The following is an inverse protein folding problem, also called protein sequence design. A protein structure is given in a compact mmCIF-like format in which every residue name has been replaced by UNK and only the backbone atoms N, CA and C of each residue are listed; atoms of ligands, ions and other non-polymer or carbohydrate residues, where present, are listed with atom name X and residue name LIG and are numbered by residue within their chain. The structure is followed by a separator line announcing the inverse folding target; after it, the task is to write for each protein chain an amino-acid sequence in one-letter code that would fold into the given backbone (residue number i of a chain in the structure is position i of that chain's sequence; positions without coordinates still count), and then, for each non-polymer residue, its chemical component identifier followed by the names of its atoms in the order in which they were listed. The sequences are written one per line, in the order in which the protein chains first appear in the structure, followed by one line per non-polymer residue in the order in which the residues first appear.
data_IF_187746796474
#
_entry.id   IF_187746796474
#
_cell.length_a   1.000
_cell.length_b   1.000
_cell.length_c   1.000
_cell.angle_alpha   90.00
_cell.angle_beta   90.00
_cell.angle_gamma   90.00
#
_symmetry.space_group_name_H-M   'P 1'
#
loop_
_entity.id
_entity.type
_entity.pdbx_description
1 polymer ?
#
# COMPACT_ATOMS: atom_id res chain seq x y z
N UNK A 1 -14.67 23.10 -24.78
CA UNK A 1 -14.21 24.02 -23.25
C UNK A 1 -13.79 22.49 -21.90
N UNK A 2 -12.44 22.61 -21.50
CA UNK A 2 -12.04 21.54 -20.68
C UNK A 2 -12.95 21.76 -19.55
N UNK A 3 -13.62 21.37 -18.75
CA UNK A 3 -14.49 21.19 -17.41
C UNK A 3 -13.27 20.76 -16.74
N UNK A 4 -11.63 21.67 -15.93
CA UNK A 4 -10.89 21.21 -15.38
C UNK A 4 -11.85 21.04 -13.98
N UNK A 5 -12.94 20.35 -13.61
CA UNK A 5 -13.35 21.18 -11.96
C UNK A 5 -13.23 19.64 -11.03
N UNK A 6 -12.20 20.06 -9.86
CA UNK A 6 -11.89 19.05 -8.90
C UNK A 6 -10.45 18.47 -9.11
N UNK A 7 -9.25 18.75 -9.40
CA UNK A 7 -8.32 18.76 -9.13
C UNK A 7 -8.58 18.39 -7.46
N UNK A 8 -8.64 17.14 -6.86
CA UNK A 8 -9.01 16.47 -5.78
C UNK A 8 -7.35 16.28 -5.21
N UNK A 9 -7.33 17.38 -4.21
CA UNK A 9 -6.00 17.50 -3.73
C UNK A 9 -5.47 16.00 -3.53
N UNK A 10 -4.01 16.12 -4.38
CA UNK A 10 -3.68 14.47 -4.31
C UNK A 10 -3.12 14.72 -3.26
N UNK A 11 -3.77 13.20 -2.10
CA UNK A 11 -3.50 13.19 -0.71
C UNK A 11 -1.64 13.04 -1.29
N UNK A 12 -1.06 13.94 0.54
CA UNK A 12 0.27 13.40 0.68
C UNK A 12 0.50 12.05 1.08
N UNK A 13 1.56 11.72 1.18
CA UNK A 13 1.99 10.62 1.34
C UNK A 13 1.60 10.08 2.87
N UNK A 14 1.49 11.02 3.59
CA UNK A 14 1.53 10.87 5.31
C UNK A 14 0.01 10.62 5.29
N UNK A 15 -1.14 10.93 4.33
CA UNK A 15 -2.28 11.10 4.08
C UNK A 15 -2.87 10.05 3.66
N UNK A 16 -2.05 9.08 3.12
CA UNK A 16 -2.35 7.83 2.39
C UNK A 16 -1.89 6.53 2.99
N UNK A 17 -0.73 6.61 4.02
CA UNK A 17 -0.44 6.18 4.97
C UNK A 17 -1.06 6.04 6.19
N UNK A 18 -1.98 7.09 6.77
CA UNK A 18 -3.19 7.54 7.37
C UNK A 18 -4.11 6.21 7.34
N UNK A 19 -4.73 7.08 6.24
CA UNK A 19 -5.69 6.25 5.47
C UNK A 19 -6.22 4.84 5.06
N UNK A 20 -5.06 4.39 4.80
CA UNK A 20 -5.23 2.79 4.81
C UNK A 20 -4.85 2.20 5.52
N UNK A 21 -4.41 2.75 7.24
CA UNK A 21 -4.01 2.06 8.45
C UNK A 21 -5.36 2.52 9.03
N UNK A 22 -6.09 3.57 9.21
CA UNK A 22 -7.78 3.65 9.56
C UNK A 22 -8.77 2.82 8.80
N UNK A 23 -8.21 2.25 7.32
CA UNK A 23 -9.31 1.62 6.78
C UNK A 23 -9.08 -0.01 6.94
N UNK A 24 -7.89 -0.48 7.28
CA UNK A 24 -7.53 -1.66 7.80
C UNK A 24 -8.18 -2.10 9.12
N UNK A 25 -8.68 -1.03 10.03
CA UNK A 25 -8.96 -0.65 11.24
C UNK A 25 -10.60 -1.27 11.54
N UNK A 26 -11.22 -0.60 10.42
CA UNK A 26 -12.61 -0.77 9.88
C UNK A 26 -12.67 -2.35 9.06
N UNK A 27 -11.94 -3.45 8.84
CA UNK A 27 -11.77 -4.24 8.40
C UNK A 27 -12.81 -5.42 9.01
N UNK A 28 -12.77 -5.35 10.58
CA UNK A 28 -13.70 -5.59 11.62
C UNK A 28 -14.59 -5.54 11.78
N UNK A 29 -15.48 -4.46 11.10
CA UNK A 29 -16.36 -3.71 11.34
C UNK A 29 -17.59 -4.01 10.56
N UNK A 30 -19.12 -3.64 10.70
CA UNK A 30 -20.31 -3.67 10.06
C UNK A 30 -19.76 -3.38 8.32
N UNK A 31 -19.10 -1.98 8.68
CA UNK A 31 -18.70 -1.15 6.70
C UNK A 31 -17.62 -1.86 6.08
N UNK A 32 -17.03 -3.20 7.03
CA UNK A 32 -15.68 -4.16 5.77
C UNK A 32 -15.92 -3.64 4.42
N UNK A 33 -17.14 -4.17 3.64
CA UNK A 33 -16.52 -3.52 2.35
C UNK A 33 -16.64 -2.64 1.80
N UNK A 34 -16.59 -1.06 2.47
CA UNK A 34 -16.50 -0.20 2.06
C UNK A 34 -15.36 0.54 2.91
N UNK A 35 -14.66 -0.40 3.63
CA UNK A 35 -13.60 -0.45 3.70
C UNK A 35 -12.69 -1.04 3.47
N UNK A 36 -12.41 -2.03 2.74
CA UNK A 36 -12.02 -2.42 1.36
C UNK A 36 -11.66 -2.09 0.58
N UNK A 37 -12.47 -1.19 0.13
CA UNK A 37 -12.29 -0.47 -1.52
C UNK A 37 -12.03 0.38 -1.07
N UNK A 38 -12.30 1.49 0.30
CA UNK A 38 -11.04 2.59 0.46
C UNK A 38 -9.47 2.26 0.61
N UNK A 39 -9.39 0.88 0.85
CA UNK A 39 -8.10 0.50 1.32
C UNK A 39 -7.28 0.03 -0.53
N UNK A 40 -8.23 -0.31 -1.14
CA UNK A 40 -7.90 -0.74 -2.56
C UNK A 40 -7.86 0.25 -3.39
N UNK A 41 -8.39 1.29 -3.02
CA UNK A 41 -8.58 2.85 -3.77
C UNK A 41 -6.77 3.66 -3.46
N UNK A 42 -6.78 3.34 -2.15
CA UNK A 42 -5.60 4.36 -1.52
C UNK A 42 -4.52 3.34 -1.62
N UNK A 43 -4.50 2.18 -1.98
CA UNK A 43 -3.01 1.20 -2.58
C UNK A 43 -2.84 1.59 -3.98
N UNK A 44 -3.91 1.93 -4.60
CA UNK A 44 -3.52 2.24 -6.00
C UNK A 44 -2.67 3.50 -6.23
N UNK A 45 -3.51 4.71 -5.48
CA UNK A 45 -2.50 5.89 -5.51
C UNK A 45 -1.30 6.14 -4.40
N UNK A 46 -0.62 4.70 -3.72
CA UNK A 46 0.27 4.59 -3.85
C UNK A 46 1.34 3.91 -4.66
N UNK A 47 0.81 3.39 -5.03
CA UNK A 47 1.05 2.73 -6.38
C UNK A 47 2.05 3.79 -7.42
N UNK A 48 0.65 5.04 -7.74
CA UNK A 48 1.41 5.61 -8.85
C UNK A 48 2.45 6.21 -8.53
N UNK A 49 2.75 6.41 -6.98
CA UNK A 49 3.64 7.30 -6.84
C UNK A 49 4.95 6.75 -6.77
N UNK A 50 4.99 5.03 -6.43
CA UNK A 50 5.94 4.42 -6.31
C UNK A 50 6.59 3.92 -7.90
N UNK A 51 5.73 4.01 -8.65
CA UNK A 51 6.10 3.56 -9.83
C UNK A 51 5.47 4.71 -11.16
N UNK A 52 5.46 5.89 -10.54
CA UNK A 52 5.02 6.80 -11.94
C UNK A 52 3.76 6.61 -11.81
N UNK A 53 2.79 7.82 -12.77
CA UNK A 53 1.64 7.88 -13.35
C UNK A 53 1.49 8.24 -14.85
N UNK A 54 0.65 7.67 -15.70
CA UNK A 54 1.12 7.07 -17.10
C UNK A 54 2.61 7.87 -17.79
N UNK A 55 2.73 8.52 -18.14
CA UNK A 55 4.33 9.11 -18.83
C UNK A 55 4.84 9.91 -17.73
N UNK A 56 4.77 9.93 -16.32
CA UNK A 56 5.79 10.30 -15.55
C UNK A 56 6.45 9.91 -14.74
N UNK A 57 7.27 9.99 -14.50
CA UNK A 57 8.60 9.24 -13.54
C UNK A 57 7.98 8.90 -12.27
N UNK A 58 8.48 8.55 -11.33
CA UNK A 58 8.23 8.44 -9.75
C UNK A 58 8.89 9.51 -9.35
N UNK A 59 8.26 10.79 -8.86
CA UNK A 59 9.52 11.68 -7.98
C UNK A 59 9.92 11.12 -7.03
N UNK A 60 11.58 11.13 -6.86
CA UNK A 60 12.00 10.57 -5.73
C UNK A 60 11.97 11.02 -4.83
N UNK A 61 11.72 12.37 -4.20
CA UNK A 61 11.20 12.52 -3.19
C UNK A 61 10.17 12.37 -2.58
N UNK A 62 8.87 12.50 -3.25
CA UNK A 62 7.98 11.49 -3.13
C UNK A 62 8.10 10.40 -2.36
N UNK A 63 8.67 9.75 -3.49
CA UNK A 63 8.83 8.12 -3.06
C UNK A 63 9.17 7.84 -1.65
N UNK A 64 10.65 8.89 -1.33
CA UNK A 64 11.44 8.73 -0.50
C UNK A 64 10.51 9.06 1.25
N UNK A 65 9.43 10.05 0.99
CA UNK A 65 8.61 10.62 1.88
C UNK A 65 7.51 9.53 2.08
N UNK A 66 6.73 8.76 1.01
CA UNK A 66 5.76 7.71 1.54
C UNK A 66 6.66 6.18 1.96
N UNK A 67 7.59 5.95 1.19
CA UNK A 67 8.99 4.51 2.30
C UNK A 67 9.17 4.96 3.91
N UNK A 68 9.34 6.32 4.09
CA UNK A 68 9.41 6.95 5.82
C UNK A 68 8.33 6.81 6.63
N UNK A 69 7.23 7.42 5.61
CA UNK A 69 5.74 7.06 6.35
C UNK A 69 4.91 5.81 6.56
N UNK A 70 5.04 5.01 5.64
CA UNK A 70 5.17 3.55 5.80
C UNK A 70 5.90 2.83 6.94
N UNK A 71 7.42 3.01 6.84
CA UNK A 71 7.96 2.31 8.10
C UNK A 71 7.78 2.82 9.36
N UNK A 72 7.23 4.20 9.23
CA UNK A 72 7.25 4.52 11.05
C UNK A 72 5.71 4.40 11.00
N UNK A 73 4.95 3.54 10.31
CA UNK A 73 3.31 3.49 11.03
C UNK A 73 3.05 2.09 10.46
N UNK A 74 4.23 1.01 10.69
CA UNK A 74 4.26 -0.39 10.62
C UNK A 74 3.46 -1.31 9.52
N UNK A 75 3.02 0.31 8.41
CA UNK A 75 2.17 -0.34 7.39
C UNK A 75 2.27 -1.78 6.55
N UNK A 76 3.53 -2.25 6.43
CA UNK A 76 4.10 -3.59 5.78
C UNK A 76 3.14 -4.57 6.50
N UNK A 77 4.04 -4.91 7.93
CA UNK A 77 3.45 -5.43 8.97
C UNK A 77 1.67 -5.94 8.85
N UNK A 78 1.00 -4.44 9.09
CA UNK A 78 -0.05 -4.35 9.44
C UNK A 78 -0.70 -5.25 7.85
N UNK A 79 -0.91 -4.47 6.90
CA UNK A 79 -1.07 -5.28 5.26
C UNK A 79 -0.73 -6.82 5.37
N UNK A 80 0.64 -7.43 5.70
CA UNK A 80 0.44 -8.51 5.97
C UNK A 80 -0.46 -9.16 7.02
N UNK A 81 -0.66 -9.07 7.79
CA UNK A 81 -1.42 -9.63 9.03
C UNK A 81 -3.11 -9.63 8.55
N UNK A 82 -2.95 -8.72 7.70
CA UNK A 82 -4.49 -8.40 7.30
C UNK A 82 -4.89 -8.56 5.93
N UNK A 83 -3.86 -9.55 5.08
CA UNK A 83 -4.11 -9.97 3.39
C UNK A 83 -5.03 -10.47 3.80
N UNK A 84 -5.68 -11.78 4.38
CA UNK A 84 -6.32 -12.93 4.31
C UNK A 84 -7.64 -12.43 4.28
N UNK A 85 -8.08 -11.03 5.37
CA UNK A 85 -9.23 -10.79 5.21
C UNK A 85 -9.64 -9.86 3.87
N UNK A 86 -8.97 -9.51 3.37
CA UNK A 86 -9.32 -9.08 2.01
C UNK A 86 -9.81 -10.59 1.29
N UNK A 87 -10.12 -11.45 1.12
CA UNK A 87 -10.32 -12.58 0.53
C UNK A 87 -11.70 -12.88 -0.06
N UNK A 88 -12.56 -11.94 0.68
CA UNK A 88 -14.21 -12.83 0.50
C UNK A 88 -15.14 -12.23 -0.25
N UNK A 89 -15.58 -12.18 -1.01
CA UNK A 89 -16.34 -12.47 -2.10
C UNK A 89 -16.51 -12.47 -3.66
N UNK A 90 -17.06 -13.45 -4.42
CA UNK A 90 -17.31 -13.99 -5.53
C UNK A 90 -17.41 -13.56 -6.48
N UNK A 91 -17.01 -13.85 -7.71
CA UNK A 91 -17.30 -13.52 -9.50
C UNK A 91 -16.39 -12.22 -9.95
N UNK A 92 -16.96 -11.30 -9.54
CA UNK A 92 -16.16 -10.01 -9.86
C UNK A 92 -15.29 -9.66 -9.16
N UNK A 93 -15.41 -9.79 -8.00
CA UNK A 93 -14.17 -8.97 -6.93
C UNK A 93 -13.23 -10.17 -7.05
N UNK A 94 -12.73 -11.52 -7.78
CA UNK A 94 -11.76 -12.02 -7.87
C UNK A 94 -10.64 -10.97 -8.66
N UNK A 95 -10.96 -10.05 -9.78
CA UNK A 95 -10.20 -9.08 -10.26
C UNK A 95 -9.72 -7.90 -9.41
N UNK A 96 -10.48 -7.91 -8.51
CA UNK A 96 -9.59 -6.63 -6.99
C UNK A 96 -9.27 -7.46 -6.38
N UNK A 97 -9.46 -8.85 -6.09
CA UNK A 97 -8.46 -9.49 -4.99
C UNK A 97 -6.72 -9.84 -6.15
N UNK A 98 -7.19 -10.08 -6.85
CA UNK A 98 -5.91 -10.41 -7.49
C UNK A 98 -5.24 -9.25 -7.86
N UNK A 99 -6.00 -8.12 -8.24
CA UNK A 99 -5.57 -6.58 -7.85
C UNK A 99 -5.02 -6.17 -6.98
N UNK A 100 -5.41 -6.37 -5.68
CA UNK A 100 -5.18 -5.66 -4.52
C UNK A 100 -3.72 -6.88 -4.20
N UNK A 101 -3.78 -8.14 -4.15
CA UNK A 101 -2.36 -8.88 -4.17
C UNK A 101 -1.20 -8.59 -4.73
N UNK A 102 -1.68 -8.41 -5.97
CA UNK A 102 -0.12 -8.08 -6.93
C UNK A 102 -0.16 -6.66 -6.56
N UNK A 103 -0.76 -5.62 -6.55
CA UNK A 103 -0.05 -4.94 -5.93
C UNK A 103 0.43 -3.85 -4.69
N UNK A 104 0.02 -5.03 -3.73
CA UNK A 104 0.63 -5.28 -2.51
C UNK A 104 2.06 -5.99 -2.58
N UNK A 105 2.12 -7.24 -3.53
CA UNK A 105 3.15 -7.60 -3.70
C UNK A 105 4.23 -6.70 -4.67
N UNK A 106 3.48 -5.82 -5.48
CA UNK A 106 4.81 -4.76 -6.37
C UNK A 106 5.05 -3.82 -5.15
N UNK A 107 4.45 -3.48 -4.87
CA UNK A 107 5.08 -2.54 -3.54
C UNK A 107 5.62 -2.62 -2.56
N UNK A 108 5.46 -4.00 -2.55
CA UNK A 108 6.86 -5.10 -1.32
C UNK A 108 8.15 -5.26 -1.98
N UNK A 109 7.96 -5.88 -3.47
CA UNK A 109 9.13 -5.73 -3.91
C UNK A 109 9.97 -4.25 -4.65
N UNK A 110 9.36 -3.41 -5.08
CA UNK A 110 9.75 -2.24 -4.99
C UNK A 110 10.53 -1.89 -3.83
N UNK A 111 9.83 -1.49 -2.87
CA UNK A 111 10.55 -1.26 -1.39
C UNK A 111 11.45 -2.10 -0.84
N UNK A 112 11.50 -3.76 -1.56
CA UNK A 112 12.56 -4.55 -0.83
C UNK A 112 13.76 -4.22 -1.85
N UNK A 113 13.73 -3.85 -2.91
CA UNK A 113 14.99 -3.34 -3.76
C UNK A 113 15.17 -1.90 -3.74
N UNK A 114 14.90 -1.02 -2.96
CA UNK A 114 15.19 0.19 -2.41
C UNK A 114 16.44 0.15 -1.92
N UNK A 115 17.56 0.95 -2.48
CA UNK A 115 18.76 1.06 -1.85
C UNK A 115 18.88 2.63 -1.18
N UNK A 116 19.75 3.14 -0.64
CA UNK A 116 20.07 3.89 0.20
C UNK A 116 21.31 4.24 0.54
N UNK A 117 22.52 4.71 -0.82
CA UNK A 117 23.92 4.69 -0.27
C UNK A 117 24.26 2.98 -0.34
N UNK A 118 24.72 2.65 0.65
CA UNK A 118 25.24 0.98 0.58
C UNK A 118 23.89 0.38 1.19
N UNK A 119 22.75 0.75 1.90
CA UNK A 119 22.04 0.23 2.49
C UNK A 119 20.59 -0.46 1.96
N UNK A 120 19.90 -1.26 2.48
CA UNK A 120 19.18 -1.92 2.10
C UNK A 120 17.88 -1.68 3.36
N UNK A 121 17.46 -0.34 3.02
CA UNK A 121 16.00 -0.14 4.52
C UNK A 121 15.15 -1.10 4.49
N UNK A 122 14.63 -1.24 3.30
CA UNK A 122 13.31 -2.34 3.52
C UNK A 122 14.27 -4.01 4.00
N UNK A 123 14.90 -4.27 4.01
CA UNK A 123 15.75 -5.82 4.11
C UNK A 123 16.09 -5.89 5.40
N UNK A 124 17.01 -4.11 6.66
CA UNK A 124 16.91 -4.48 7.58
C UNK A 124 15.99 -3.86 8.59
N UNK A 125 14.60 -3.03 8.09
CA UNK A 125 13.28 -3.23 9.07
C UNK A 125 12.57 -4.87 8.72
N UNK A 126 12.80 -5.56 7.69
CA UNK A 126 12.57 -7.20 7.68
C UNK A 126 13.45 -7.47 9.14
N UNK A 127 14.57 -7.77 8.81
CA UNK A 127 15.64 -8.83 10.02
C UNK A 127 14.84 -8.01 11.33
N UNK A 128 14.88 -6.55 11.62
CA UNK A 128 14.38 -5.77 12.83
C UNK A 128 13.24 -6.70 13.16
N UNK A 129 12.11 -7.15 12.38
CA UNK A 129 10.83 -7.64 12.06
C UNK A 129 10.66 -9.16 11.37
N UNK A 130 11.22 -10.10 11.90
CA UNK A 130 10.93 -11.40 11.33
C UNK A 130 9.80 -12.23 11.46
N UNK A 131 8.96 -11.68 12.22
CA UNK A 131 7.39 -11.87 12.18
C UNK A 131 6.61 -11.82 10.92
N UNK A 132 7.36 -10.42 9.90
CA UNK A 132 6.67 -10.62 8.78
C UNK A 132 6.80 -11.56 7.90
N UNK A 133 7.83 -12.37 7.98
CA UNK A 133 8.05 -13.00 7.14
C UNK A 133 7.57 -14.57 7.32
N UNK A 134 7.30 -14.69 8.96
CA UNK A 134 6.52 -16.08 9.07
C UNK A 134 4.78 -15.80 9.11
N UNK A 135 4.91 -14.43 9.33
CA UNK A 135 3.07 -14.31 8.33
C UNK A 135 3.02 -14.64 6.94
N UNK A 136 3.51 -13.87 5.98
CA UNK A 136 3.91 -14.47 4.82
C UNK A 136 4.34 -15.60 4.24
N UNK A 137 4.71 -16.26 5.01
CA UNK A 137 4.80 -17.87 4.90
C UNK A 137 3.61 -18.73 5.33
N UNK A 138 2.56 -18.27 6.30
CA UNK A 138 1.34 -18.79 6.91
C UNK A 138 0.20 -18.65 5.80
N UNK A 139 0.47 -17.48 5.00
CA UNK A 139 -0.40 -17.26 3.60
C UNK A 139 -1.89 -16.88 4.39
#
# INVERSE_FOLDING_TARGET
MNFNIFKTKQKTPHDLVKHIKDAIYKLDGPDKRKAAEEVSKYLVSMKNILYGEDDHDPSPDLVAQLAQEVYRADLLQLLVLNIQKFEFEIDIYIYIYIYIYNNVAQIFNNLLRRQIGSRWPTVEHICAREEILFNLLRG
#
